data_IF_310858776441
#
_entry.id   IF_310858776441
#
_cell.length_a   1.000
_cell.length_b   1.000
_cell.length_c   1.000
_cell.angle_alpha   90.00
_cell.angle_beta   90.00
_cell.angle_gamma   90.00
#
_symmetry.space_group_name_H-M   'P 1'
#
loop_
_entity.id
_entity.type
_entity.pdbx_description
1 polymer ?
#
# COMPACT_ATOMS: atom_id res chain seq x y z
N UNK A 1 -11.31 -21.46 11.49
CA UNK A 1 -12.46 -21.12 11.82
C UNK A 1 -12.61 -19.59 10.78
N UNK A 2 -13.96 -19.09 10.41
CA UNK A 2 -14.44 -17.92 9.49
C UNK A 2 -14.01 -17.11 10.75
N UNK A 3 -13.62 -15.99 10.19
CA UNK A 3 -13.16 -14.54 11.05
C UNK A 3 -14.44 -13.89 10.64
N UNK A 4 -15.06 -13.50 11.24
CA UNK A 4 -16.11 -12.28 11.23
C UNK A 4 -15.73 -11.13 11.93
N UNK A 5 -15.74 -9.93 11.17
CA UNK A 5 -15.40 -9.09 11.59
C UNK A 5 -17.16 -8.35 12.18
N UNK A 6 -16.50 -7.65 13.17
CA UNK A 6 -17.86 -7.37 14.13
C UNK A 6 -18.10 -5.90 13.09
N UNK A 7 -19.72 -6.24 12.84
CA UNK A 7 -20.45 -5.42 11.45
C UNK A 7 -20.42 -5.60 10.18
N UNK A 8 -19.28 -6.79 9.91
CA UNK A 8 -19.17 -6.67 8.52
C UNK A 8 -20.37 -8.28 8.28
N UNK A 9 -21.11 -7.96 7.31
CA UNK A 9 -21.86 -9.02 6.53
C UNK A 9 -21.10 -9.66 6.01
N UNK A 10 -19.76 -10.12 5.30
CA UNK A 10 -18.86 -10.83 4.50
C UNK A 10 -18.07 -11.43 5.26
N UNK A 11 -18.06 -12.85 5.31
CA UNK A 11 -17.11 -13.79 5.65
C UNK A 11 -15.97 -13.64 5.11
N UNK A 12 -15.02 -13.77 5.79
CA UNK A 12 -13.49 -13.87 4.89
C UNK A 12 -13.18 -15.02 5.27
N UNK A 13 -12.37 -15.82 4.12
CA UNK A 13 -11.72 -17.09 4.30
C UNK A 13 -10.53 -16.82 5.23
N UNK A 14 -10.28 -17.95 6.22
CA UNK A 14 -8.82 -18.27 6.78
C UNK A 14 -7.50 -18.16 5.53
N UNK A 15 -6.82 -17.11 6.22
CA UNK A 15 -5.94 -16.89 6.24
C UNK A 15 -4.88 -18.07 5.66
N UNK A 16 -4.47 -17.94 4.21
CA UNK A 16 -4.24 -19.51 3.24
C UNK A 16 -2.49 -19.29 3.03
N UNK A 17 -1.96 -17.82 3.04
CA UNK A 17 -0.79 -17.52 2.28
C UNK A 17 0.16 -16.77 3.52
N UNK A 18 0.98 -16.68 3.24
CA UNK A 18 1.93 -15.70 4.33
C UNK A 18 3.32 -15.92 3.81
N UNK A 19 4.17 -14.89 4.71
CA UNK A 19 5.86 -15.08 4.89
C UNK A 19 6.10 -14.14 6.01
N UNK A 20 7.33 -14.76 6.29
CA UNK A 20 8.18 -14.56 7.85
C UNK A 20 9.41 -14.73 6.94
N UNK A 21 9.91 -13.15 7.65
CA UNK A 21 11.36 -12.98 7.93
C UNK A 21 12.46 -12.53 8.70
N UNK A 22 12.92 -13.25 9.23
CA UNK A 22 13.89 -12.78 10.66
C UNK A 22 15.07 -12.39 10.20
N UNK A 23 15.53 -11.18 10.27
CA UNK A 23 16.90 -10.56 10.33
C UNK A 23 17.79 -10.35 11.83
N UNK A 24 19.05 -10.30 11.62
CA UNK A 24 20.03 -9.75 12.37
C UNK A 24 20.21 -8.12 12.19
N UNK A 25 19.51 -7.67 12.89
CA UNK A 25 19.58 -6.08 13.24
C UNK A 25 21.13 -5.64 13.15
N UNK A 26 22.04 -5.99 13.82
CA UNK A 26 23.17 -5.73 13.60
C UNK A 26 23.90 -5.49 12.16
N UNK A 27 23.49 -6.95 11.64
CA UNK A 27 24.84 -7.18 10.62
C UNK A 27 23.59 -7.17 9.05
N UNK A 28 22.29 -7.41 9.38
CA UNK A 28 21.47 -7.08 8.28
C UNK A 28 20.99 -8.52 7.54
N UNK A 29 21.73 -9.50 7.60
CA UNK A 29 21.51 -11.00 7.35
C UNK A 29 20.49 -11.45 7.98
N UNK A 30 20.16 -11.96 6.80
CA UNK A 30 18.50 -13.09 6.83
C UNK A 30 19.16 -14.31 7.52
N UNK A 31 18.58 -14.37 8.96
CA UNK A 31 18.26 -15.36 9.85
C UNK A 31 17.75 -16.40 9.59
N UNK A 32 16.28 -15.92 8.70
CA UNK A 32 15.50 -17.33 8.67
C UNK A 32 14.70 -16.27 7.03
N UNK A 33 13.93 -16.81 6.51
CA UNK A 33 12.87 -16.58 5.41
C UNK A 33 12.44 -17.82 5.02
N UNK A 34 10.45 -17.44 5.56
CA UNK A 34 10.07 -18.40 4.96
C UNK A 34 8.57 -18.11 3.76
N UNK A 35 7.76 -18.82 2.90
CA UNK A 35 7.03 -18.34 2.18
C UNK A 35 5.83 -19.65 2.67
N UNK A 36 4.33 -19.41 2.56
CA UNK A 36 3.68 -20.16 2.69
C UNK A 36 2.42 -19.77 1.70
N UNK A 37 1.49 -20.41 0.58
CA UNK A 37 2.60 -22.34 0.58
C UNK A 37 3.58 -22.56 -0.06
N UNK A 38 4.49 -22.92 -0.22
CA UNK A 38 5.62 -23.91 -0.43
C UNK A 38 5.74 -24.98 -1.46
N UNK A 39 6.81 -25.11 -2.10
CA UNK A 39 6.88 -26.47 -2.14
C UNK A 39 8.40 -27.39 -2.00
N UNK A 40 8.86 -28.89 -2.36
CA UNK A 40 9.88 -29.30 -2.28
C UNK A 40 10.46 -28.83 -3.53
N UNK A 41 11.73 -28.49 -3.28
CA UNK A 41 12.46 -28.46 -4.81
C UNK A 41 12.70 -29.63 -5.11
N UNK A 42 13.01 -30.45 -4.45
CA UNK A 42 13.42 -32.03 -4.78
C UNK A 42 12.79 -32.52 -5.72
N UNK A 43 11.41 -32.20 -5.67
CA UNK A 43 10.45 -32.56 -7.08
C UNK A 43 10.98 -32.75 -8.04
N UNK A 44 11.63 -31.75 -8.82
CA UNK A 44 12.42 -31.48 -9.68
C UNK A 44 13.47 -31.80 -10.40
N UNK A 45 14.09 -32.85 -9.08
CA UNK A 45 15.12 -33.88 -9.91
C UNK A 45 14.74 -34.73 -10.94
N UNK A 46 14.00 -35.61 -10.54
CA UNK A 46 13.54 -36.35 -11.51
C UNK A 46 12.68 -36.35 -12.59
N UNK A 47 11.84 -35.20 -12.41
CA UNK A 47 10.97 -34.58 -13.31
C UNK A 47 9.99 -34.53 -12.63
N UNK A 48 8.60 -33.77 -13.18
CA UNK A 48 7.24 -33.54 -12.45
C UNK A 48 6.45 -34.71 -12.52
N UNK A 49 5.63 -35.05 -12.08
CA UNK A 49 4.45 -35.90 -12.37
C UNK A 49 3.43 -34.97 -12.62
N UNK A 50 2.27 -35.41 -13.20
CA UNK A 50 1.17 -34.58 -13.54
C UNK A 50 0.40 -34.15 -12.33
N UNK A 51 0.54 -34.54 -11.07
CA UNK A 51 -0.38 -34.58 -9.80
C UNK A 51 0.97 -33.36 -8.77
N UNK A 52 1.79 -33.70 -9.30
CA UNK A 52 3.04 -32.83 -9.01
C UNK A 52 2.72 -31.44 -9.38
N UNK A 53 2.61 -31.20 -10.55
CA UNK A 53 2.22 -30.11 -11.26
C UNK A 53 1.41 -29.22 -11.23
N UNK A 54 0.29 -30.20 -10.53
CA UNK A 54 -0.82 -29.34 -10.72
C UNK A 54 -0.88 -28.80 -9.35
N UNK A 55 -0.09 -29.72 -8.09
CA UNK A 55 0.18 -28.92 -6.96
C UNK A 55 0.58 -27.82 -6.94
N UNK A 56 1.50 -27.35 -7.64
CA UNK A 56 2.36 -26.01 -8.21
C UNK A 56 1.32 -24.67 -9.11
N UNK A 57 0.54 -25.44 -9.27
CA UNK A 57 -0.81 -24.51 -9.55
C UNK A 57 -1.71 -23.47 -8.65
N UNK A 58 -2.38 -22.45 -8.37
CA UNK A 58 -3.44 -21.90 -7.92
C UNK A 58 -4.41 -22.63 -8.09
N UNK A 59 -5.50 -23.44 -7.45
CA UNK A 59 -6.42 -23.83 -7.17
C UNK A 59 -7.23 -22.91 -8.40
N UNK A 60 -7.51 -21.78 -8.15
CA UNK A 60 -8.03 -20.74 -8.77
C UNK A 60 -7.53 -19.67 -9.52
N UNK A 61 -6.86 -19.61 -10.72
CA UNK A 61 -6.22 -18.96 -11.67
C UNK A 61 -6.15 -17.57 -11.76
N UNK A 62 -8.10 -17.14 -11.91
CA UNK A 62 -8.53 -16.01 -11.68
C UNK A 62 -8.57 -15.20 -10.58
N UNK A 63 -8.55 -15.70 -9.43
CA UNK A 63 -8.21 -15.62 -8.51
C UNK A 63 -6.86 -15.15 -7.53
N UNK A 64 -6.65 -13.26 -7.68
CA UNK A 64 -5.56 -13.07 -7.44
C UNK A 64 -5.18 -13.60 -6.02
N UNK A 65 -6.23 -13.78 -5.21
CA UNK A 65 -5.41 -14.21 -3.54
C UNK A 65 -5.28 -15.77 -3.59
N UNK A 66 -5.46 -16.43 -4.18
CA UNK A 66 -5.50 -17.73 -4.40
C UNK A 66 -3.77 -17.82 -4.17
N UNK A 67 -3.46 -19.30 -3.00
CA UNK A 67 -2.28 -19.51 -2.83
C UNK A 67 -1.57 -19.88 -3.79
N UNK A 68 -0.41 -19.38 -4.06
CA UNK A 68 0.51 -19.80 -5.10
C UNK A 68 1.93 -20.41 -4.70
N UNK A 69 2.49 -21.59 -4.71
CA UNK A 69 3.36 -22.03 -4.27
C UNK A 69 4.54 -21.87 -4.90
N UNK A 70 4.62 -21.66 -6.04
CA UNK A 70 5.83 -20.99 -6.50
C UNK A 70 5.54 -19.38 -6.50
N UNK A 71 5.40 -19.16 -5.42
CA UNK A 71 5.85 -17.45 -5.46
C UNK A 71 5.93 -17.08 -4.12
N UNK A 72 7.33 -16.67 -4.00
CA UNK A 72 8.32 -16.39 -2.76
C UNK A 72 7.49 -14.91 -2.08
N UNK A 73 6.43 -15.35 -1.68
CA UNK A 73 5.71 -14.25 -1.13
C UNK A 73 6.62 -13.20 -0.32
N UNK A 74 7.81 -13.91 0.45
CA UNK A 74 9.08 -13.53 1.79
C UNK A 74 9.43 -11.95 0.56
N UNK A 75 9.70 -12.64 -0.72
CA UNK A 75 10.59 -11.63 -1.89
C UNK A 75 9.88 -10.72 -2.92
N UNK A 76 8.72 -11.74 -2.77
CA UNK A 76 7.84 -10.47 -4.29
C UNK A 76 6.61 -10.08 -4.13
N UNK A 77 6.35 -10.42 -2.80
CA UNK A 77 4.90 -9.82 -1.94
C UNK A 77 5.21 -8.08 -1.75
N UNK A 78 4.61 -7.61 -2.89
CA UNK A 78 4.28 -5.59 -2.88
C UNK A 78 3.01 -5.26 -2.36
N UNK A 79 3.37 -5.20 -0.37
CA UNK A 79 2.10 -4.68 -0.03
C UNK A 79 2.17 -3.06 1.10
N UNK A 80 1.42 -2.22 0.77
CA UNK A 80 0.99 -1.14 1.47
C UNK A 80 1.67 -1.19 3.18
N UNK A 81 2.84 -0.44 3.66
CA UNK A 81 3.33 -0.88 4.75
C UNK A 81 2.13 -0.68 5.95
N UNK A 82 1.24 0.32 5.61
CA UNK A 82 0.28 0.43 6.46
C UNK A 82 0.89 1.40 7.89
N UNK A 83 0.56 1.14 9.32
CA UNK A 83 0.83 1.87 10.12
C UNK A 83 2.49 1.82 10.53
N UNK A 84 2.60 0.64 10.14
CA UNK A 84 4.13 0.86 10.50
C UNK A 84 5.39 2.04 9.44
N UNK A 85 4.69 2.36 8.66
CA UNK A 85 4.90 3.60 8.22
C UNK A 85 5.30 4.95 9.13
N UNK A 86 4.41 4.82 9.58
CA UNK A 86 4.34 6.22 11.01
C UNK A 86 5.95 6.42 11.51
N UNK A 87 6.53 5.19 11.20
CA UNK A 87 7.64 5.09 11.88
C UNK A 87 8.53 6.55 11.34
N UNK A 88 9.03 6.23 9.91
CA UNK A 88 9.36 7.26 8.89
C UNK A 88 8.99 8.35 8.77
N UNK A 89 7.56 8.61 9.25
CA UNK A 89 6.82 9.71 9.05
C UNK A 89 7.02 10.47 10.11
N UNK A 90 7.19 10.03 11.69
CA UNK A 90 7.82 10.71 12.72
C UNK A 90 9.13 11.27 12.67
N UNK A 91 10.09 10.02 11.96
CA UNK A 91 11.38 10.69 11.87
C UNK A 91 11.69 12.10 10.89
N UNK A 92 10.64 11.68 10.05
CA UNK A 92 10.81 12.96 9.11
C UNK A 92 10.25 14.21 9.73
N UNK A 93 9.39 14.43 10.63
CA UNK A 93 8.66 15.45 11.11
C UNK A 93 10.18 15.70 12.66
N UNK A 94 10.59 14.51 13.16
CA UNK A 94 11.40 14.97 14.64
C UNK A 94 13.33 15.78 13.65
N UNK A 95 13.45 14.84 12.75
CA UNK A 95 14.87 15.99 11.54
C UNK A 95 14.67 17.05 11.21
N UNK A 96 12.91 17.58 10.68
CA UNK A 96 12.91 18.44 10.73
C UNK A 96 12.44 19.82 11.39
N UNK A 97 12.44 19.68 12.84
CA UNK A 97 12.43 20.40 13.95
C UNK A 97 11.08 19.91 15.10
N UNK A 98 9.99 19.25 14.84
CA UNK A 98 9.17 18.40 15.32
C UNK A 98 9.43 18.21 16.41
N UNK A 99 9.09 19.01 17.79
CA UNK A 99 9.31 18.82 19.31
C UNK A 99 8.63 17.19 19.12
N UNK A 100 9.50 16.10 20.01
CA UNK A 100 8.80 15.17 20.40
C UNK A 100 7.60 15.32 21.25
N UNK A 101 7.62 16.37 22.21
CA UNK A 101 6.38 16.44 23.54
C UNK A 101 5.77 17.21 22.56
N UNK A 102 5.59 18.16 21.32
CA UNK A 102 4.69 18.79 21.02
C UNK A 102 3.56 18.01 20.50
N UNK A 103 2.39 18.28 21.59
CA UNK A 103 0.72 17.49 21.32
C UNK A 103 0.00 18.17 20.62
N UNK A 104 -0.83 17.06 20.45
CA UNK A 104 -1.91 17.27 19.15
C UNK A 104 -3.22 16.97 19.82
N UNK A 105 -4.06 17.55 19.72
CA UNK A 105 -5.43 16.94 20.52
C UNK A 105 -6.19 16.28 19.26
N UNK A 106 -6.18 15.02 19.57
CA UNK A 106 -7.15 14.43 18.44
C UNK A 106 -8.86 14.41 18.49
N UNK A 107 -9.38 14.93 16.69
CA UNK A 107 -10.34 15.72 16.68
C UNK A 107 -11.21 14.29 16.13
N UNK A 108 -10.59 13.04 16.20
CA UNK A 108 -10.93 12.24 15.17
C UNK A 108 -10.82 11.97 14.02
N UNK A 109 -10.93 13.23 13.15
CA UNK A 109 -10.88 13.12 11.79
C UNK A 109 -10.45 14.79 10.86
N UNK A 110 -9.56 14.50 10.08
CA UNK A 110 -9.54 15.71 9.28
C UNK A 110 -9.64 15.89 7.75
N UNK A 111 -10.49 17.09 7.37
CA UNK A 111 -10.95 17.02 5.98
C UNK A 111 -9.88 17.73 5.25
N UNK A 112 -9.89 17.04 3.91
CA UNK A 112 -8.77 17.27 2.95
C UNK A 112 -9.35 17.64 1.34
N UNK A 113 -9.55 18.54 0.74
CA UNK A 113 -10.08 18.88 -0.38
C UNK A 113 -11.78 18.20 -0.51
N UNK A 114 -12.36 18.33 0.73
CA UNK A 114 -13.67 17.72 0.85
C UNK A 114 -13.65 16.06 1.35
N UNK A 115 -12.52 15.19 1.30
CA UNK A 115 -12.61 14.07 1.64
C UNK A 115 -12.38 14.13 3.21
N UNK A 116 -12.92 13.65 3.96
CA UNK A 116 -12.55 12.84 5.02
C UNK A 116 -11.51 12.07 5.65
N UNK A 117 -10.61 12.20 6.35
CA UNK A 117 -9.58 10.94 6.52
C UNK A 117 -9.91 10.73 8.24
N UNK A 118 -10.60 10.04 8.75
CA UNK A 118 -10.66 9.26 9.90
C UNK A 118 -9.59 8.59 10.42
N UNK A 119 -9.27 9.04 11.96
CA UNK A 119 -8.83 7.94 12.95
C UNK A 119 -9.07 7.03 12.91
N UNK A 120 -8.72 5.26 12.94
CA UNK A 120 -9.22 4.20 13.19
C UNK A 120 -10.01 4.31 14.61
N UNK A 121 -10.15 4.43 15.50
CA UNK A 121 -10.61 4.72 16.91
C UNK A 121 -12.21 5.64 16.62
N UNK A 122 -11.75 6.62 15.89
CA UNK A 122 -13.03 7.11 15.37
C UNK A 122 -13.61 6.28 13.99
N UNK A 123 -13.43 6.36 13.46
CA UNK A 123 -13.84 5.07 12.61
C UNK A 123 -14.95 3.92 12.87
N UNK A 124 -14.44 3.64 14.14
CA UNK A 124 -14.96 2.30 14.80
C UNK A 124 -15.71 2.69 15.68
N UNK A 125 -15.62 3.40 16.65
CA UNK A 125 -16.17 4.03 17.93
C UNK A 125 -16.70 4.80 18.02
N UNK A 126 -16.41 6.17 16.97
CA UNK A 126 -16.79 7.46 17.22
C UNK A 126 -15.84 8.08 18.68
N UNK A 127 -14.94 7.51 18.99
CA UNK A 127 -14.27 8.17 19.79
C UNK A 127 -12.87 8.71 19.20
N UNK A 128 -12.51 9.41 20.21
CA UNK A 128 -11.02 9.92 19.98
C UNK A 128 -10.45 9.37 21.26
N UNK A 129 -8.57 9.54 20.80
CA UNK A 129 -7.36 9.10 21.57
C UNK A 129 -7.17 10.50 23.07
N UNK A 130 -7.36 11.66 22.74
CA UNK A 130 -7.41 12.91 23.32
C UNK A 130 -6.17 13.64 22.74
N UNK A 131 -5.24 13.85 23.75
CA UNK A 131 -3.75 14.85 23.43
C UNK A 131 -2.50 13.65 23.22
N UNK A 132 -2.20 13.87 21.96
CA UNK A 132 -1.02 12.64 21.52
C UNK A 132 0.11 13.11 21.49
N UNK A 133 1.11 13.45 21.53
CA UNK A 133 3.05 12.87 21.16
C UNK A 133 3.35 12.34 19.94
N UNK A 134 4.47 12.02 19.28
CA UNK A 134 4.73 11.87 18.39
C UNK A 134 5.03 10.07 19.20
N UNK A 135 4.88 10.27 20.32
CA UNK A 135 5.43 8.56 21.14
C UNK A 135 4.18 8.21 21.70
N UNK A 136 3.67 8.68 22.16
CA UNK A 136 1.95 8.21 22.54
C UNK A 136 1.32 7.87 21.13
N UNK A 137 1.24 9.01 19.97
CA UNK A 137 0.95 8.40 18.29
C UNK A 137 1.34 7.46 17.51
N UNK A 138 2.89 6.98 18.04
CA UNK A 138 3.36 6.11 17.76
C UNK A 138 2.66 4.53 18.32
N UNK A 139 2.49 4.61 19.87
CA UNK A 139 1.95 3.76 21.17
C UNK A 139 0.66 3.61 20.15
N UNK A 140 -0.34 4.07 20.36
CA UNK A 140 -2.16 4.28 20.25
C UNK A 140 -2.09 3.87 18.66
N UNK A 141 -1.13 4.41 17.89
CA UNK A 141 -0.98 4.36 16.17
C UNK A 141 -2.44 5.31 15.72
N UNK A 142 -2.16 6.39 16.44
CA UNK A 142 -3.21 7.32 16.24
C UNK A 142 -2.61 7.75 14.32
N UNK A 143 -4.06 7.83 13.50
CA UNK A 143 -3.89 8.56 12.69
C UNK A 143 -3.66 9.93 12.60
N UNK A 144 -4.53 10.30 13.18
CA UNK A 144 -4.77 12.20 13.26
C UNK A 144 -3.42 12.94 13.71
N UNK A 145 -2.94 12.64 14.24
CA UNK A 145 -1.18 12.85 14.71
C UNK A 145 -0.57 13.16 13.03
N UNK A 146 -0.25 11.60 12.72
CA UNK A 146 0.24 11.65 11.64
C UNK A 146 0.08 12.25 10.52
N UNK A 147 -1.48 12.90 10.34
CA UNK A 147 -2.00 13.30 9.12
C UNK A 147 -1.08 14.64 9.68
N UNK A 148 -1.25 15.30 10.80
CA UNK A 148 -1.31 17.02 10.98
C UNK A 148 0.61 16.76 11.03
N UNK A 149 1.02 16.54 11.44
CA UNK A 149 2.61 16.85 11.22
C UNK A 149 3.36 16.07 9.81
N UNK A 150 2.48 15.37 8.74
CA UNK A 150 2.43 14.86 7.39
C UNK A 150 2.83 15.92 6.26
N UNK A 151 1.67 16.70 7.04
CA UNK A 151 1.95 18.40 6.39
C UNK A 151 2.19 19.59 7.17
N UNK A 152 2.93 20.02 8.46
CA UNK A 152 2.93 20.46 9.57
C UNK A 152 1.88 22.05 9.49
N UNK A 153 0.39 20.99 10.06
CA UNK A 153 -0.50 21.92 10.93
C UNK A 153 -1.62 21.07 11.10
N UNK A 154 -1.65 21.42 12.34
CA UNK A 154 -2.68 21.08 13.61
C UNK A 154 -3.70 21.54 13.56
N UNK A 155 -4.62 20.49 12.55
CA UNK A 155 -6.03 21.09 12.43
C UNK A 155 -7.28 20.92 13.55
N UNK A 156 -6.69 20.64 15.02
CA UNK A 156 -7.16 21.13 16.30
C UNK A 156 -7.19 22.22 16.24
N UNK A 157 -6.01 23.11 16.14
CA UNK A 157 -6.19 24.55 16.83
C UNK A 157 -6.06 25.34 15.49
N UNK A 158 -6.28 25.18 14.15
CA UNK A 158 -5.98 25.49 13.10
C UNK A 158 -4.98 26.44 12.59
N UNK A 159 -3.42 25.62 13.34
CA UNK A 159 -2.47 26.81 13.21
C UNK A 159 -1.30 25.75 12.39
N UNK A 160 -0.21 26.34 12.39
CA UNK A 160 1.06 25.59 11.23
C UNK A 160 1.60 25.22 13.01
N UNK A 161 2.19 23.46 12.77
CA UNK A 161 2.81 22.81 13.82
C UNK A 161 4.80 24.02 13.86
N UNK A 162 4.88 24.56 14.73
CA UNK A 162 6.19 25.16 15.23
C UNK A 162 7.68 23.95 14.40
N UNK A 163 7.71 23.26 13.12
CA UNK A 163 8.40 22.83 12.58
C UNK A 163 9.16 23.55 10.96
N UNK A 164 9.69 23.07 10.35
CA UNK A 164 10.22 23.39 9.10
C UNK A 164 9.21 22.46 8.43
N UNK A 165 8.93 23.46 7.30
CA UNK A 165 8.48 23.05 5.90
C UNK A 165 8.55 21.47 5.61
N UNK A 166 7.52 20.39 5.31
CA UNK A 166 6.97 19.46 5.22
C UNK A 166 7.12 19.52 3.62
N UNK A 167 7.10 20.16 2.70
CA UNK A 167 7.07 20.23 1.45
C UNK A 167 6.39 19.75 0.64
N UNK A 168 4.96 19.97 0.84
CA UNK A 168 3.87 18.85 0.54
C UNK A 168 4.12 16.98 0.37
N UNK A 169 5.31 16.95 2.10
CA UNK A 169 5.62 15.34 1.96
C UNK A 169 6.86 14.65 1.11
N UNK A 170 7.69 15.67 0.63
CA UNK A 170 8.82 15.53 -0.45
C UNK A 170 9.46 15.44 0.96
N UNK A 171 9.46 15.31 2.16
CA UNK A 171 10.73 15.56 3.39
C UNK A 171 10.18 13.82 3.96
N UNK A 172 8.97 13.20 3.24
CA UNK A 172 8.79 11.66 4.09
C UNK A 172 9.39 11.01 3.44
N UNK A 173 8.79 11.57 1.69
CA UNK A 173 9.52 10.97 0.75
C UNK A 173 11.02 10.32 0.68
N UNK A 174 11.91 11.58 1.18
CA UNK A 174 13.17 11.76 1.20
C UNK A 174 13.64 10.82 2.44
N UNK A 175 13.04 10.82 3.33
CA UNK A 175 13.10 9.91 5.17
C UNK A 175 13.22 8.51 4.33
N UNK A 176 12.34 8.05 3.46
CA UNK A 176 11.55 6.62 2.66
C UNK A 176 13.10 6.16 2.17
N UNK A 177 13.24 7.15 1.23
CA UNK A 177 14.28 6.90 0.37
C UNK A 177 15.99 6.86 1.06
N UNK A 178 15.83 7.27 2.07
CA UNK A 178 17.14 7.23 3.25
C UNK A 178 17.11 5.95 3.59
N UNK A 179 15.92 5.31 3.65
CA UNK A 179 15.99 3.70 4.70
C UNK A 179 15.71 2.75 3.49
N UNK A 180 16.31 2.97 2.49
CA UNK A 180 16.10 2.55 0.83
C UNK A 180 14.98 1.45 0.50
N UNK A 181 13.07 2.00 0.95
CA UNK A 181 12.27 1.56 0.69
C UNK A 181 11.69 1.48 -0.44
N UNK A 182 12.61 2.21 -1.81
CA UNK A 182 12.49 2.03 -3.45
C UNK A 182 13.45 1.60 -3.60
N UNK A 183 14.22 0.22 -3.09
CA UNK A 183 15.23 -0.13 -3.27
C UNK A 183 15.39 -1.76 -3.13
N UNK A 184 16.08 -2.54 -3.94
CA UNK A 184 16.43 -3.77 -4.03
C UNK A 184 17.20 -3.73 -2.76
N UNK A 185 17.35 -5.18 -2.01
CA UNK A 185 18.20 -5.29 -0.43
C UNK A 185 19.78 -5.79 -0.71
N UNK A 186 19.80 -6.38 -2.01
CA UNK A 186 20.78 -7.27 -2.87
C UNK A 186 20.86 -8.69 -1.80
N UNK A 187 19.58 -9.28 -2.17
CA UNK A 187 19.24 -10.27 -1.87
C UNK A 187 20.06 -11.05 -2.88
N UNK A 188 20.64 -12.18 -2.99
CA UNK A 188 21.35 -13.50 -3.96
C UNK A 188 19.94 -14.08 -5.14
N UNK A 189 18.75 -14.05 -4.36
CA UNK A 189 17.38 -13.96 -4.92
C UNK A 189 16.51 -13.06 -5.70
N UNK A 190 15.86 -13.59 -6.77
CA UNK A 190 15.11 -12.45 -6.76
C UNK A 190 13.87 -11.84 -5.86
N UNK A 191 14.08 -10.81 -6.02
CA UNK A 191 13.37 -9.57 -5.10
C UNK A 191 12.63 -8.39 -5.94
N UNK A 192 11.55 -8.31 -5.73
CA UNK A 192 10.88 -6.65 -5.95
C UNK A 192 11.38 -5.86 -5.25
N UNK A 193 12.02 -4.84 -5.56
CA UNK A 193 12.18 -3.19 -4.98
C UNK A 193 10.32 -2.84 -4.30
N UNK A 194 10.89 -2.09 -3.43
CA UNK A 194 9.84 -1.50 -2.84
C UNK A 194 9.28 -0.28 -3.65
N UNK A 195 7.65 0.25 -3.47
CA UNK A 195 8.26 1.66 -4.46
C UNK A 195 7.23 2.96 -3.72
N UNK A 196 7.68 3.97 -3.61
CA UNK A 196 7.60 5.01 -2.80
C UNK A 196 6.64 5.75 -3.81
N UNK A 197 5.45 6.61 -3.19
CA UNK A 197 4.98 7.01 -4.21
C UNK A 197 5.08 8.02 -3.90
N UNK A 198 5.13 9.64 -5.36
CA UNK A 198 5.28 10.71 -5.36
C UNK A 198 4.50 10.85 -6.06
N UNK A 199 4.01 12.66 -5.80
CA UNK A 199 3.13 13.10 -6.48
C UNK A 199 2.57 12.78 -8.31
N UNK A 200 3.84 12.70 -9.01
CA UNK A 200 4.18 12.43 -10.19
C UNK A 200 3.55 11.03 -10.03
N UNK A 201 4.49 9.79 -9.83
CA UNK A 201 4.28 8.84 -9.61
C UNK A 201 2.27 8.21 -9.72
N UNK A 202 1.66 8.68 -8.49
CA UNK A 202 0.34 8.77 -8.63
C UNK A 202 -0.60 9.31 -9.74
N UNK A 203 -0.35 10.41 -9.94
CA UNK A 203 -0.81 10.68 -11.07
C UNK A 203 -0.48 10.32 -12.76
N UNK A 204 0.39 9.75 -13.03
CA UNK A 204 0.89 8.38 -13.85
C UNK A 204 -0.26 8.03 -14.02
N UNK A 205 -0.35 7.08 -12.45
CA UNK A 205 -1.28 5.77 -12.43
C UNK A 205 -2.32 5.93 -12.31
N UNK A 206 -2.74 7.35 -11.90
CA UNK A 206 -4.65 7.74 -11.99
C UNK A 206 -5.19 7.60 -13.31
N UNK A 207 -4.03 8.42 -14.16
CA UNK A 207 -3.87 8.60 -15.79
C UNK A 207 -4.13 7.26 -16.32
N UNK A 208 -2.99 6.20 -15.78
CA UNK A 208 -3.19 5.12 -16.83
C UNK A 208 -4.90 3.97 -15.95
N UNK A 209 -4.97 4.24 -14.95
CA UNK A 209 -5.93 3.47 -14.38
C UNK A 209 -7.42 4.29 -15.10
N UNK A 210 -7.59 5.55 -15.02
CA UNK A 210 -8.35 6.23 -15.93
C UNK A 210 -8.46 5.66 -17.36
N UNK A 211 -7.51 5.74 -17.93
CA UNK A 211 -7.13 4.74 -19.43
C UNK A 211 -7.87 3.27 -19.31
N UNK A 212 -7.53 2.65 -18.65
CA UNK A 212 -8.37 1.13 -18.72
C UNK A 212 -9.63 1.17 -18.56
N UNK A 213 -10.09 1.69 -17.46
CA UNK A 213 -11.10 1.60 -17.20
C UNK A 213 -12.06 2.35 -18.44
N UNK A 214 -12.12 3.79 -18.71
CA UNK A 214 -12.42 4.41 -20.29
C UNK A 214 -12.31 2.84 -21.26
N UNK A 215 -11.01 2.31 -21.82
CA UNK A 215 -10.63 1.20 -22.77
C UNK A 215 -12.22 0.12 -21.97
N UNK A 216 -12.41 -0.73 -21.08
CA UNK A 216 -12.85 -1.39 -20.54
C UNK A 216 -14.43 -1.14 -20.76
N UNK A 217 -14.75 0.50 -20.68
CA UNK A 217 -16.43 0.78 -20.71
C UNK A 217 -16.53 1.12 -21.83
N UNK A 218 -15.96 1.52 -22.70
CA UNK A 218 -16.53 2.21 -24.19
C UNK A 218 -17.29 0.57 -24.93
N UNK A 219 -16.79 0.12 -24.56
CA UNK A 219 -17.84 -1.26 -25.55
C UNK A 219 -19.27 -1.72 -24.57
N UNK A 220 -19.30 -0.97 -23.75
CA UNK A 220 -20.82 -0.75 -22.99
C UNK A 220 -21.40 0.73 -23.69
N UNK A 221 -20.36 1.38 -23.91
CA UNK A 221 -21.37 2.88 -24.47
C UNK A 221 -21.36 3.49 -26.12
N UNK A 222 -20.70 2.25 -26.65
CA UNK A 222 -20.35 2.22 -28.44
C UNK A 222 -20.99 1.00 -28.61
N UNK A 223 -22.30 0.32 -28.12
CA UNK A 223 -22.84 -0.85 -28.77
C UNK A 223 -23.20 -1.37 -30.11
N UNK A 224 -22.98 -0.11 -30.95
CA UNK A 224 -22.87 -0.43 -32.50
C UNK A 224 -21.42 -0.33 -33.35
N UNK A 225 -20.35 -0.32 -32.43
CA UNK A 225 -19.13 -0.59 -32.80
C UNK A 225 -18.49 -2.17 -32.61
N UNK A 226 -18.88 -3.06 -33.92
CA UNK A 226 -18.48 -4.20 -33.83
C UNK A 226 -17.07 -4.49 -34.05
N UNK A 227 -16.70 -4.98 -33.37
CA UNK A 227 -14.99 -4.63 -32.99
C UNK A 227 -14.08 -4.81 -33.65
N UNK A 228 -14.17 -5.85 -35.13
CA UNK A 228 -13.37 -5.86 -35.63
C UNK A 228 -13.44 -4.76 -37.21
N UNK A 229 -14.61 -4.33 -37.57
CA UNK A 229 -14.97 -3.44 -38.79
C UNK A 229 -14.07 -1.83 -38.25
N UNK A 230 -13.61 -1.63 -37.15
CA UNK A 230 -13.89 -0.38 -37.09
C UNK A 230 -12.80 0.59 -35.68
N UNK A 231 -11.92 -0.90 -35.87
CA UNK A 231 -10.65 -0.82 -34.44
C UNK A 231 -9.85 0.15 -34.46
N UNK A 232 -9.47 0.78 -35.56
CA UNK A 232 -8.90 2.50 -35.84
C UNK A 232 -9.46 3.57 -35.39
N UNK A 233 -11.20 3.77 -35.50
CA UNK A 233 -12.03 4.49 -35.14
C UNK A 233 -12.19 4.58 -33.46
N UNK A 234 -11.95 3.20 -33.02
CA UNK A 234 -12.64 2.91 -31.38
C UNK A 234 -11.01 3.65 -30.82
N UNK A 235 -9.78 3.19 -31.70
CA UNK A 235 -8.74 3.76 -30.86
C UNK A 235 -8.47 5.44 -30.73
N UNK A 236 -8.71 5.85 -32.45
CA UNK A 236 -9.14 7.26 -32.27
C UNK A 236 -9.75 7.88 -31.14
N UNK A 237 -10.98 7.47 -30.75
CA UNK A 237 -11.90 8.15 -30.18
C UNK A 237 -11.71 7.66 -28.37
N UNK A 238 -10.79 6.71 -28.32
CA UNK A 238 -9.95 6.00 -27.03
C UNK A 238 -9.01 7.74 -26.77
N UNK A 239 -8.36 8.17 -28.08
CA UNK A 239 -7.21 8.70 -27.68
C UNK A 239 -7.53 10.19 -27.35
N UNK A 240 -8.74 10.36 -28.35
CA UNK A 240 -9.65 11.81 -28.10
C UNK A 240 -10.20 12.03 -26.68
N UNK A 241 -10.70 11.10 -26.22
CA UNK A 241 -11.28 10.81 -24.95
C UNK A 241 -10.39 11.21 -23.55
N UNK A 242 -8.87 10.47 -24.29
CA UNK A 242 -8.22 10.47 -22.97
C UNK A 242 -7.50 11.79 -23.25
N UNK A 243 -6.89 12.29 -24.56
CA UNK A 243 -6.40 13.85 -24.65
C UNK A 243 -7.85 14.75 -24.04
N UNK A 244 -8.62 14.64 -23.37
CA UNK A 244 -9.74 15.63 -22.94
C UNK A 244 -8.83 15.45 -21.44
N UNK A 245 -8.56 14.58 -20.53
CA UNK A 245 -8.13 14.42 -19.35
C UNK A 245 -6.77 14.67 -18.73
N UNK A 246 -6.21 15.34 -19.66
CA UNK A 246 -4.44 15.83 -19.84
C UNK A 246 -4.64 17.35 -19.52
#
# INVERSE_FOLDING_TARGET
>A
GDTKMRGATKVYKNANAGAIVALDIKTGKVLAMASYPSYDPNMFTDGLTQAQLKSLEPENPNDPLSPKPMFNAATMTAVQPGSVFKMITALAGLENGLDPYYSIEDKGFIEIGGVPFGNWLWNQERRTQGFENVVTALKDSNNYYFYCISVGYNYATDKKIPMGDMKNGTTILEMARRFGLDKKTGLEIYELSGKIPDPKTKYLQQQQNMKRDITSKMANYFKDITAKANEKQYEERINTIIGWTD
#
